data_IF_987002630137
#
_entry.id   IF_987002630137
#
_cell.length_a   1.000
_cell.length_b   1.000
_cell.length_c   1.000
_cell.angle_alpha   90.00
_cell.angle_beta   90.00
_cell.angle_gamma   90.00
#
_symmetry.space_group_name_H-M   'P 1'
#
loop_
_entity.id
_entity.type
_entity.pdbx_description
1 polymer ?
#
# COMPACT_ATOMS: atom_id res chain seq x y z
N UNK A 1 -18.99 -7.64 -9.58
CA UNK A 1 -18.45 -7.37 -8.13
C UNK A 1 -19.33 -6.10 -8.74
N UNK A 2 -20.18 -5.41 -7.72
CA UNK A 2 -21.02 -4.00 -7.34
C UNK A 2 -19.87 -3.19 -7.44
N UNK A 3 -19.72 -1.68 -7.36
CA UNK A 3 -19.07 -0.71 -7.52
C UNK A 3 -18.19 -0.95 -6.33
N UNK A 4 -19.23 -0.40 -5.00
CA UNK A 4 -18.87 -1.07 -3.67
C UNK A 4 -17.82 -1.78 -3.32
N UNK A 5 -18.21 -2.94 -3.54
CA UNK A 5 -17.24 -4.06 -3.83
C UNK A 5 -15.90 -3.54 -4.42
N UNK A 6 -15.73 -3.26 -5.44
CA UNK A 6 -14.28 -2.97 -6.05
C UNK A 6 -13.98 -1.88 -5.45
N UNK A 7 -14.20 -1.03 -4.84
CA UNK A 7 -13.80 0.01 -3.62
C UNK A 7 -13.70 -0.42 -2.18
N UNK A 8 -13.91 -1.44 -1.48
CA UNK A 8 -13.80 -2.31 -0.32
C UNK A 8 -12.45 -3.28 -1.15
N UNK A 9 -12.66 -4.07 -1.69
CA UNK A 9 -11.45 -4.75 -2.61
C UNK A 9 -9.98 -3.76 -3.07
N UNK A 10 -9.94 -2.42 -3.38
CA UNK A 10 -9.10 -2.08 -3.29
C UNK A 10 -8.63 -0.50 -1.91
N UNK A 11 -9.48 -1.11 -1.13
CA UNK A 11 -8.95 -0.52 0.07
C UNK A 11 -8.39 -1.82 1.30
N UNK A 12 -8.94 -2.80 1.24
CA UNK A 12 -8.02 -4.19 1.56
C UNK A 12 -6.66 -3.98 0.93
N UNK A 13 -6.68 -4.38 -0.28
CA UNK A 13 -5.56 -4.30 -1.12
C UNK A 13 -4.47 -3.30 -0.42
N UNK A 14 -4.73 -2.07 -0.57
CA UNK A 14 -3.99 -0.71 0.16
C UNK A 14 -3.54 -0.78 1.00
N UNK A 15 -4.85 -1.51 2.47
CA UNK A 15 -4.15 -1.71 4.13
C UNK A 15 -3.19 -2.92 4.34
N UNK A 16 -3.22 -3.95 3.34
CA UNK A 16 -2.16 -4.76 3.46
C UNK A 16 -0.83 -4.79 2.77
N UNK A 17 -0.93 -4.03 1.65
CA UNK A 17 0.44 -3.26 1.86
C UNK A 17 1.16 -2.20 2.44
N UNK A 18 -0.02 -1.83 3.17
CA UNK A 18 0.37 -0.80 4.09
C UNK A 18 1.05 -1.57 5.19
N UNK A 19 0.39 -2.66 5.74
CA UNK A 19 0.71 -3.55 7.20
C UNK A 19 1.92 -3.76 6.61
N UNK A 20 2.32 -4.13 5.19
CA UNK A 20 3.62 -5.37 5.14
C UNK A 20 4.80 -3.81 4.85
N UNK A 21 4.48 -2.92 4.78
CA UNK A 21 5.85 -1.76 4.68
C UNK A 21 5.38 -1.55 6.22
N UNK A 22 4.75 -1.36 6.99
CA UNK A 22 5.20 -1.06 8.29
C UNK A 22 5.77 -1.95 9.41
N UNK A 23 5.51 -3.23 8.98
CA UNK A 23 6.32 -4.37 9.14
C UNK A 23 7.71 -4.55 8.74
N UNK A 24 7.73 -4.69 7.78
CA UNK A 24 9.13 -4.22 6.86
C UNK A 24 10.32 -3.09 7.71
N UNK A 25 9.34 -2.10 7.78
CA UNK A 25 10.38 -0.70 8.49
C UNK A 25 10.49 -0.86 9.91
N UNK A 26 9.32 -1.97 10.74
CA UNK A 26 9.57 -2.10 11.78
C UNK A 26 11.13 -2.98 12.33
N UNK A 27 11.06 -4.13 11.57
CA UNK A 27 11.58 -5.22 11.52
C UNK A 27 13.29 -4.48 10.52
N UNK A 28 13.54 -3.82 9.82
CA UNK A 28 14.72 -2.92 9.60
C UNK A 28 15.25 -2.40 10.62
N UNK A 29 14.66 -1.30 10.99
CA UNK A 29 14.79 -0.07 12.18
C UNK A 29 15.24 -0.63 13.11
N UNK A 30 14.74 -1.92 13.76
CA UNK A 30 14.81 -2.47 14.98
C UNK A 30 15.85 -4.01 14.70
N UNK A 31 16.38 -3.77 13.98
CA UNK A 31 17.67 -4.67 13.35
C UNK A 31 16.92 -6.75 13.54
N UNK A 32 15.77 -6.13 14.01
CA UNK A 32 15.09 -7.78 14.20
C UNK A 32 15.33 -9.41 13.25
N UNK A 33 16.46 -9.97 13.43
CA UNK A 33 16.83 -11.11 12.68
C UNK A 33 15.37 -12.38 12.92
N UNK A 34 14.53 -12.10 11.78
CA UNK A 34 13.11 -12.94 11.39
C UNK A 34 13.77 -13.71 9.89
N UNK A 35 14.07 -14.99 9.63
CA UNK A 35 14.52 -15.61 8.82
C UNK A 35 13.20 -15.57 7.69
N UNK A 36 12.30 -15.92 8.39
CA UNK A 36 10.95 -16.10 7.13
C UNK A 36 10.38 -15.07 6.87
N UNK A 37 10.50 -14.23 7.46
CA UNK A 37 9.99 -12.47 7.15
C UNK A 37 10.54 -12.10 5.99
N UNK A 38 11.96 -12.33 6.58
CA UNK A 38 12.84 -11.88 5.32
C UNK A 38 13.20 -12.13 4.35
N UNK A 39 12.66 -13.48 4.65
CA UNK A 39 12.81 -14.32 2.98
C UNK A 39 11.33 -14.00 2.11
N UNK A 40 10.44 -13.97 3.26
CA UNK A 40 8.55 -13.11 2.35
C UNK A 40 8.83 -11.93 2.11
N UNK A 41 9.75 -11.11 2.34
CA UNK A 41 9.99 -9.72 2.16
C UNK A 41 10.46 -9.47 1.04
N UNK A 42 11.52 -10.45 0.58
CA UNK A 42 12.75 -10.14 -0.39
C UNK A 42 11.22 -10.63 -1.67
N UNK A 43 10.33 -11.46 -1.68
CA UNK A 43 9.42 -12.06 -2.83
C UNK A 43 8.00 -10.85 -2.73
N UNK A 44 7.67 -10.59 -1.59
CA UNK A 44 6.98 -9.37 -1.65
C UNK A 44 7.21 -7.97 -1.84
N UNK A 45 8.37 -7.84 -1.89
CA UNK A 45 8.29 -6.32 -2.18
C UNK A 45 8.40 -5.88 -3.54
N UNK A 46 8.52 -6.48 -4.40
CA UNK A 46 8.02 -6.42 -5.75
C UNK A 46 6.84 -5.94 -6.10
N UNK A 47 6.01 -7.30 -5.70
CA UNK A 47 4.36 -7.10 -5.95
C UNK A 47 3.72 -5.62 -5.24
N UNK A 48 4.56 -5.45 -3.67
CA UNK A 48 3.85 -4.37 -3.27
C UNK A 48 4.52 -3.34 -3.61
N UNK A 49 5.48 -2.86 -4.17
CA UNK A 49 6.04 -1.56 -5.21
C UNK A 49 5.12 -1.44 -6.09
N UNK A 50 4.37 -2.35 -6.93
CA UNK A 50 3.56 -2.26 -8.07
C UNK A 50 2.39 -1.68 -7.59
N UNK A 51 1.96 -2.41 -6.71
CA UNK A 51 0.55 -1.86 -5.72
C UNK A 51 0.54 -0.93 -5.97
N UNK A 52 1.73 0.08 -4.72
CA UNK A 52 1.55 0.77 -4.27
C UNK A 52 1.74 2.25 -5.36
N UNK A 53 2.00 2.02 -7.06
CA UNK A 53 2.03 3.21 -7.82
C UNK A 53 0.68 2.45 -8.40
N UNK A 54 0.09 1.58 -8.73
CA UNK A 54 -1.09 1.33 -9.26
C UNK A 54 -2.29 1.28 -8.55
N UNK A 55 -2.26 1.29 -7.59
CA UNK A 55 -3.85 1.99 -6.47
C UNK A 55 -3.72 3.18 -6.90
N UNK A 56 -2.81 3.85 -6.84
CA UNK A 56 -3.23 5.44 -6.67
C UNK A 56 -3.46 6.23 -8.52
N UNK A 57 -2.79 5.09 -9.24
CA UNK A 57 -3.31 5.41 -10.97
C UNK A 57 -4.86 5.51 -11.21
N UNK A 58 -5.36 4.04 -10.43
CA UNK A 58 -6.35 3.47 -10.27
C UNK A 58 -7.64 4.50 -9.85
N UNK A 59 -6.96 4.61 -8.57
CA UNK A 59 -7.97 6.26 -7.83
C UNK A 59 -7.97 7.44 -8.97
N UNK A 60 -7.00 7.81 -9.41
CA UNK A 60 -7.07 8.76 -10.42
C UNK A 60 -7.99 8.82 -11.59
N UNK A 61 -7.62 7.63 -12.10
CA UNK A 61 -8.49 6.94 -13.42
C UNK A 61 -10.30 7.14 -12.87
N UNK A 62 -10.13 6.76 -11.37
CA UNK A 62 -12.20 6.82 -11.84
C UNK A 62 -12.25 7.67 -10.58
N UNK A 63 -11.56 8.61 -9.87
CA UNK A 63 -11.97 10.13 -9.87
C UNK A 63 -12.40 11.19 -10.93
N UNK A 64 -11.52 10.79 -12.48
CA UNK A 64 -11.73 11.89 -13.95
C UNK A 64 -12.95 10.36 -14.23
N UNK A 65 -13.13 9.77 -14.15
CA UNK A 65 -14.10 8.95 -14.34
C UNK A 65 -15.61 8.97 -13.74
N UNK A 66 -15.36 10.05 -12.63
CA UNK A 66 -16.61 10.10 -11.51
C UNK A 66 -17.02 8.72 -11.31
N UNK A 67 -16.55 7.75 -11.10
CA UNK A 67 -17.19 6.27 -10.73
C UNK A 67 -16.61 5.94 -9.09
N UNK A 68 -16.63 7.24 -8.33
CA UNK A 68 -16.72 7.00 -6.70
C UNK A 68 -17.81 6.93 -6.62
N UNK A 69 -18.37 5.85 -5.63
CA UNK A 69 -19.31 5.38 -5.22
C UNK A 69 -19.65 6.01 -3.73
N UNK A 70 -18.51 5.70 -2.72
CA UNK A 70 -18.93 5.94 -1.40
C UNK A 70 -16.87 6.70 -1.19
N UNK A 71 -17.49 8.25 -1.08
CA UNK A 71 -16.36 8.85 -1.12
C UNK A 71 -15.25 8.60 0.30
N UNK A 72 -16.22 8.22 1.20
CA UNK A 72 -15.58 7.83 2.88
C UNK A 72 -14.29 6.71 2.69
N UNK A 73 -14.85 5.74 1.61
CA UNK A 73 -13.56 4.79 1.35
C UNK A 73 -12.44 5.21 0.38
N UNK A 74 -12.89 6.11 -0.72
CA UNK A 74 -12.26 6.53 -0.94
C UNK A 74 -10.90 7.39 -0.66
N UNK A 75 -11.72 8.37 -0.03
CA UNK A 75 -10.50 9.53 1.19
C UNK A 75 -10.19 8.16 2.22
N UNK A 76 -10.13 7.34 2.69
CA UNK A 76 -9.68 6.34 3.33
C UNK A 76 -8.35 5.53 2.68
N UNK A 77 -8.62 5.00 1.59
CA UNK A 77 -7.95 4.55 0.38
C UNK A 77 -6.94 5.11 0.16
N UNK A 78 -6.96 6.30 -0.23
CA UNK A 78 -6.35 7.37 -0.64
C UNK A 78 -5.14 8.28 0.43
N UNK A 79 -5.71 8.38 1.77
CA UNK A 79 -4.91 8.23 2.76
C UNK A 79 -3.66 7.39 3.06
N UNK A 80 -4.21 5.82 3.14
CA UNK A 80 -3.45 5.22 3.32
C UNK A 80 -2.31 4.88 2.06
N UNK A 81 -2.58 5.25 0.74
CA UNK A 81 -2.03 4.60 -0.18
C UNK A 81 -0.66 6.13 -0.27
N UNK A 82 -1.31 7.34 0.12
CA UNK A 82 -0.45 8.42 0.14
C UNK A 82 0.68 8.04 1.68
N UNK A 83 0.49 7.54 2.46
CA UNK A 83 1.01 7.06 3.34
C UNK A 83 2.09 6.14 3.50
N UNK A 84 1.61 5.13 2.70
CA UNK A 84 2.27 3.77 2.50
C UNK A 84 3.44 4.48 1.37
N UNK A 85 3.29 5.54 -0.24
CA UNK A 85 4.21 5.84 -0.68
C UNK A 85 5.64 7.03 0.34
N UNK A 86 5.14 7.86 1.61
CA UNK A 86 6.09 8.38 2.05
C UNK A 86 6.60 7.12 3.27
N UNK A 87 6.26 6.44 3.50
CA UNK A 87 6.75 5.47 4.20
C UNK A 87 8.05 4.54 3.20
N UNK A 88 7.67 4.23 1.98
CA UNK A 88 8.78 3.58 1.10
C UNK A 88 9.87 4.59 1.09
N UNK A 89 9.43 5.87 0.35
CA UNK A 89 10.37 6.79 0.31
C UNK A 89 11.23 7.17 1.75
N UNK A 90 10.75 6.92 2.80
CA UNK A 90 11.36 7.10 4.05
C UNK A 90 12.65 6.10 4.16
N UNK A 91 12.10 4.91 4.05
CA UNK A 91 12.99 3.44 3.74
C UNK A 91 13.66 3.98 2.65
N UNK A 92 13.81 4.19 1.83
CA UNK A 92 15.08 4.67 0.68
C UNK A 92 15.88 5.55 1.08
N UNK A 93 15.27 6.44 1.66
CA UNK A 93 16.44 7.90 1.88
C UNK A 93 17.44 6.80 3.64
N UNK A 94 16.69 6.12 4.36
CA UNK A 94 17.59 5.47 5.22
C UNK A 94 18.58 4.13 5.44
N UNK A 95 17.94 3.36 4.30
CA UNK A 95 18.95 2.60 3.86
C UNK A 95 19.78 2.90 2.99
N UNK A 96 19.58 3.74 2.11
CA UNK A 96 21.01 4.56 1.12
C UNK A 96 21.93 5.53 1.89
#
# INVERSE_FOLDING_TARGET
>A
MTKLQVEYLRLAFSFIVFVFIITLLFVLINQVQIDWFTNLSKVLMIPALVLSIAIPIWMIVDLIRKKVTDKSIFNLTFFITVISILLLLFAIKILN
#
